data_IF_952061433405
#
_entry.id   IF_952061433405
#
_cell.length_a   1.000
_cell.length_b   1.000
_cell.length_c   1.000
_cell.angle_alpha   90.00
_cell.angle_beta   90.00
_cell.angle_gamma   90.00
#
_symmetry.space_group_name_H-M   'P 1'
#
loop_
_entity.id
_entity.type
_entity.pdbx_description
1 polymer ?
#
# COMPACT_ATOMS: atom_id res chain seq x y z
N UNK A 1 0.95 18.83 11.31
CA UNK A 1 1.43 18.24 13.22
C UNK A 1 2.05 17.10 12.20
N UNK A 2 3.56 16.84 12.09
CA UNK A 2 4.09 15.42 11.94
C UNK A 2 4.13 13.93 12.98
N UNK A 3 3.72 13.32 12.79
CA UNK A 3 4.04 12.52 14.10
C UNK A 3 5.26 11.36 13.77
N UNK A 4 6.16 11.83 14.32
CA UNK A 4 7.34 10.73 14.28
C UNK A 4 7.47 10.19 14.70
N UNK A 5 8.38 8.61 14.13
CA UNK A 5 8.22 7.23 14.55
C UNK A 5 9.76 6.72 14.74
N UNK A 6 10.03 6.73 15.96
CA UNK A 6 11.27 6.21 17.04
C UNK A 6 11.32 4.90 16.94
N UNK A 7 12.39 4.64 15.91
CA UNK A 7 13.23 3.03 15.45
C UNK A 7 14.51 3.16 16.73
N UNK A 8 14.56 1.99 16.79
CA UNK A 8 15.35 1.54 18.13
C UNK A 8 17.00 1.38 17.67
N UNK A 9 16.99 0.63 16.04
CA UNK A 9 17.86 1.05 15.38
C UNK A 9 17.72 1.42 14.03
N UNK A 10 19.06 1.88 13.29
CA UNK A 10 18.67 2.52 12.24
C UNK A 10 18.34 1.42 10.90
N UNK A 11 17.96 1.21 10.27
CA UNK A 11 17.66 0.56 9.19
C UNK A 11 17.25 1.00 7.94
N UNK A 12 18.48 0.51 7.31
CA UNK A 12 18.45 0.69 5.46
C UNK A 12 17.33 1.01 4.73
N UNK A 13 16.93 1.90 4.32
CA UNK A 13 15.94 2.57 3.16
C UNK A 13 14.66 3.13 3.91
N UNK A 14 14.86 3.35 5.76
CA UNK A 14 13.66 3.07 6.52
C UNK A 14 12.07 2.48 6.27
N UNK A 15 11.40 2.70 7.59
CA UNK A 15 10.20 1.86 7.32
C UNK A 15 9.22 2.02 6.65
N UNK A 16 8.81 3.30 6.09
CA UNK A 16 7.81 3.18 5.59
C UNK A 16 8.14 3.43 3.99
N UNK A 17 9.02 3.71 3.44
CA UNK A 17 9.76 3.14 2.32
C UNK A 17 10.44 2.20 1.94
N UNK A 18 10.82 0.90 2.91
CA UNK A 18 10.83 -0.24 2.68
C UNK A 18 9.30 -0.85 2.36
N UNK A 19 8.21 -0.83 3.34
CA UNK A 19 6.68 -1.35 2.77
C UNK A 19 6.52 -0.91 1.72
N UNK A 20 6.70 0.76 1.18
CA UNK A 20 6.58 1.17 -0.12
C UNK A 20 6.81 0.57 -1.10
N UNK A 21 8.19 -0.25 -0.76
CA UNK A 21 9.31 -0.39 -2.07
C UNK A 21 8.98 -1.83 -1.99
N UNK A 22 8.42 -2.50 -1.28
CA UNK A 22 7.74 -4.10 -1.28
C UNK A 22 6.42 -4.11 -2.05
N UNK A 23 5.77 -2.94 -1.82
CA UNK A 23 4.61 -3.28 -2.50
C UNK A 23 4.80 -2.59 -3.94
N UNK A 24 5.42 -1.47 -4.41
CA UNK A 24 5.85 -1.46 -6.02
C UNK A 24 6.09 -2.58 -6.62
N UNK A 25 7.53 -3.03 -5.94
CA UNK A 25 8.41 -4.31 -6.45
C UNK A 25 7.24 -5.32 -6.99
N UNK A 26 6.24 -5.72 -6.15
CA UNK A 26 5.12 -6.72 -6.59
C UNK A 26 4.21 -6.42 -7.47
N UNK A 27 3.94 -5.17 -7.43
CA UNK A 27 3.01 -4.25 -8.30
C UNK A 27 4.02 -4.29 -9.93
N UNK A 28 5.31 -4.06 -10.14
CA UNK A 28 5.90 -4.10 -11.22
C UNK A 28 5.98 -5.66 -11.46
N UNK A 29 6.12 -6.48 -11.01
CA UNK A 29 5.67 -7.89 -11.63
C UNK A 29 4.14 -8.40 -12.20
N UNK A 30 3.57 -7.78 -11.91
CA UNK A 30 1.99 -7.91 -11.96
C UNK A 30 1.74 -7.51 -13.27
N UNK A 31 2.32 -6.04 -13.53
CA UNK A 31 2.10 -5.26 -14.78
C UNK A 31 2.84 -5.98 -15.57
N UNK A 32 3.63 -6.25 -15.34
CA UNK A 32 5.40 -7.08 -16.90
C UNK A 32 5.08 -8.27 -16.74
N UNK A 33 4.11 -8.81 -16.17
CA UNK A 33 3.29 -10.16 -16.58
C UNK A 33 1.93 -10.50 -17.06
N UNK A 34 1.23 -8.92 -17.24
CA UNK A 34 0.15 -8.24 -17.75
C UNK A 34 -0.85 -9.07 -17.07
N UNK A 35 -0.62 -9.32 -15.74
CA UNK A 35 -2.28 -9.86 -15.10
C UNK A 35 -2.99 -8.53 -14.59
N UNK A 36 -2.40 -7.32 -14.62
CA UNK A 36 -3.56 -6.47 -14.10
C UNK A 36 -2.81 -4.96 -14.95
N UNK A 37 -4.27 -3.86 -14.88
CA UNK A 37 -3.37 -2.55 -15.47
C UNK A 37 -2.92 -2.22 -14.24
N UNK A 38 -2.07 -1.07 -14.49
CA UNK A 38 -2.05 0.28 -12.41
C UNK A 38 -3.17 0.88 -12.55
N UNK A 39 -4.10 0.92 -13.73
CA UNK A 39 -5.52 1.33 -12.97
C UNK A 39 -6.47 0.45 -11.93
N UNK A 40 -6.10 -1.15 -12.25
CA UNK A 40 -6.63 -2.00 -11.60
C UNK A 40 -5.74 -2.29 -9.96
N UNK A 41 -4.55 -2.13 -10.40
CA UNK A 41 -3.41 -2.12 -9.35
C UNK A 41 -4.07 -1.03 -8.25
N UNK A 42 -4.03 0.12 -8.71
CA UNK A 42 -4.74 1.08 -7.76
C UNK A 42 -5.65 1.23 -6.69
N UNK A 43 -6.79 0.98 -7.42
CA UNK A 43 -8.38 0.38 -7.40
C UNK A 43 -7.81 -0.88 -6.44
N UNK A 44 -7.29 -2.00 -6.52
CA UNK A 44 -7.14 -3.07 -5.86
C UNK A 44 -6.88 -2.47 -4.19
N UNK A 45 -5.85 -1.24 -3.98
CA UNK A 45 -5.03 -0.87 -3.48
C UNK A 45 -6.24 -0.07 -2.70
N UNK A 46 -6.75 1.19 -3.35
CA UNK A 46 -7.56 2.03 -2.49
C UNK A 46 -8.80 1.41 -1.75
N UNK A 47 -9.40 0.60 -2.58
CA UNK A 47 -10.77 -0.08 -1.93
C UNK A 47 -11.08 -1.16 -1.20
N UNK A 48 -9.85 -1.61 -1.32
CA UNK A 48 -9.11 -2.84 -0.56
C UNK A 48 -8.55 -2.20 0.77
N UNK A 49 -7.01 -2.72 1.07
CA UNK A 49 -6.45 -2.79 2.14
C UNK A 49 -6.39 -1.24 2.76
N UNK A 50 -5.82 -0.18 1.87
CA UNK A 50 -5.47 1.08 1.99
C UNK A 50 -6.81 1.97 2.81
N UNK A 51 -7.89 1.29 2.53
CA UNK A 51 -9.31 2.04 2.87
C UNK A 51 -9.19 1.43 4.93
N UNK A 52 -8.45 0.80 5.16
CA UNK A 52 -7.84 0.62 6.29
C UNK A 52 -6.59 1.30 6.83
N UNK A 53 -5.56 1.29 6.39
CA UNK A 53 -4.39 1.63 6.53
C UNK A 53 -4.30 3.08 7.06
N UNK A 54 -5.07 3.75 6.74
CA UNK A 54 -5.18 5.63 6.81
C UNK A 54 -5.83 5.30 8.92
N UNK A 55 -6.43 3.95 9.39
CA UNK A 55 -6.68 4.23 10.51
C UNK A 55 -5.91 3.10 11.26
N UNK A 56 -5.45 1.85 10.63
CA UNK A 56 -4.68 0.96 11.43
C UNK A 56 -3.47 0.49 10.10
N UNK A 57 -2.61 -0.37 11.08
CA UNK A 57 -1.63 -0.17 9.68
C UNK A 57 -1.73 -2.20 9.77
N UNK A 58 -1.57 -3.21 8.90
CA UNK A 58 -0.97 -4.26 8.86
C UNK A 58 -0.98 -4.76 9.44
N UNK A 59 -0.59 -5.28 10.53
CA UNK A 59 -0.29 -5.87 11.67
C UNK A 59 -1.68 -5.77 12.77
N UNK A 60 -2.46 -4.85 12.86
CA UNK A 60 -3.49 -4.62 13.47
C UNK A 60 -5.13 -4.93 12.83
N UNK A 61 -4.81 -4.97 11.45
CA UNK A 61 -5.88 -5.13 10.26
C UNK A 61 -5.88 -6.95 10.57
N UNK A 62 -4.41 -6.99 10.38
CA UNK A 62 -4.49 -8.88 10.58
C UNK A 62 -4.81 -9.27 12.42
N UNK A 63 -4.28 -8.58 13.23
CA UNK A 63 -5.06 -9.20 14.06
C UNK A 63 -6.06 -9.32 14.66
N UNK A 64 -7.39 -8.07 13.88
CA UNK A 64 -8.55 -8.07 13.85
C UNK A 64 -9.07 -9.06 12.69
N UNK A 65 -8.65 -9.66 11.87
CA UNK A 65 -8.77 -10.86 11.07
C UNK A 65 -9.03 -12.08 11.58
N UNK A 66 -7.98 -12.12 12.93
CA UNK A 66 -8.12 -13.55 13.82
C UNK A 66 -8.84 -13.32 14.71
N UNK A 67 -10.27 -13.17 15.11
CA UNK A 67 -11.02 -12.93 15.78
C UNK A 67 -10.73 -12.71 17.15
N UNK A 68 -11.39 -13.32 17.76
CA UNK A 68 -11.36 -13.13 19.26
C UNK A 68 -10.20 -13.68 20.27
N UNK A 69 -9.17 -14.74 19.56
CA UNK A 69 -7.77 -15.11 19.80
C UNK A 69 -7.05 -14.10 18.54
N UNK A 70 -7.23 -13.01 17.96
CA UNK A 70 -6.10 -12.36 17.31
C UNK A 70 -5.21 -12.61 16.16
N UNK A 71 -4.52 -12.14 16.32
CA UNK A 71 -2.80 -12.49 16.05
C UNK A 71 -3.05 -13.49 16.31
N UNK A 72 -2.83 -14.70 17.13
CA UNK A 72 -2.40 -15.84 17.24
C UNK A 72 -2.91 -16.88 16.47
N UNK A 73 -4.81 -16.50 15.77
CA UNK A 73 -4.91 -17.77 15.21
C UNK A 73 -5.11 -17.11 13.96
N UNK A 74 -4.79 -15.81 13.83
CA UNK A 74 -4.09 -15.10 12.09
C UNK A 74 -3.14 -15.69 12.05
N UNK A 75 -2.03 -16.32 12.79
CA UNK A 75 -0.75 -17.02 12.48
C UNK A 75 -0.57 -18.64 12.13
N UNK A 76 -1.40 -19.40 13.14
CA UNK A 76 -2.00 -20.51 12.91
C UNK A 76 -2.86 -20.89 11.49
N UNK A 77 -3.47 -20.14 11.53
CA UNK A 77 -4.77 -20.37 9.85
C UNK A 77 -4.08 -20.03 8.81
N UNK A 78 -3.30 -18.71 8.91
CA UNK A 78 -2.33 -18.28 7.10
C UNK A 78 -1.12 -18.22 7.71
N UNK A 79 -0.72 -18.56 8.74
CA UNK A 79 1.07 -18.99 9.07
C UNK A 79 1.37 -19.64 7.55
N UNK A 80 0.89 -20.59 7.69
CA UNK A 80 1.38 -22.34 6.14
C UNK A 80 1.36 -20.67 4.71
N UNK A 81 0.03 -19.70 5.10
CA UNK A 81 0.54 -19.17 3.27
C UNK A 81 1.67 -18.57 2.80
N UNK A 82 2.63 -18.21 4.01
CA UNK A 82 3.83 -17.54 3.74
C UNK A 82 4.78 -18.47 2.93
N UNK A 83 4.40 -19.62 3.13
CA UNK A 83 5.51 -20.89 2.13
C UNK A 83 4.78 -20.34 0.65
N UNK A 84 3.74 -20.14 0.10
CA UNK A 84 3.29 -19.83 -0.91
C UNK A 84 3.98 -18.92 -2.12
N UNK A 85 3.89 -19.53 -3.31
CA UNK A 85 5.09 -17.76 -3.68
C UNK A 85 4.37 -16.99 -4.49
N UNK A 86 3.28 -16.83 -3.84
CA UNK A 86 2.12 -15.47 -4.06
C UNK A 86 2.25 -13.74 -4.26
N UNK A 87 3.81 -13.69 -3.58
CA UNK A 87 5.24 -12.17 -4.27
C UNK A 87 6.44 -12.86 -4.50
N UNK A 88 6.58 -11.86 -5.05
CA UNK A 88 8.41 -12.26 -6.07
C UNK A 88 9.45 -10.99 -4.94
N UNK A 89 8.98 -10.13 -4.50
CA UNK A 89 9.72 -9.25 -3.48
C UNK A 89 10.94 -8.83 -4.48
N UNK A 90 11.66 -9.61 -5.40
CA UNK A 90 12.72 -9.28 -6.53
C UNK A 90 12.36 -8.49 -7.18
N UNK A 91 12.57 -6.73 -7.37
CA UNK A 91 12.59 -5.98 -8.60
C UNK A 91 12.75 -6.50 -9.72
N UNK A 92 11.10 -6.41 -10.69
CA UNK A 92 12.06 -7.01 -11.90
C UNK A 92 12.88 -6.05 -12.92
N UNK A 93 13.28 -6.56 -14.10
CA UNK A 93 14.29 -5.26 -14.91
C UNK A 93 13.13 -4.64 -15.41
N UNK A 94 13.86 -3.19 -15.59
CA UNK A 94 12.82 -2.21 -16.26
C UNK A 94 13.17 -2.35 -17.37
N UNK A 95 12.27 -3.15 -18.32
CA UNK A 95 12.47 -3.14 -20.25
C UNK A 95 11.78 -2.11 -20.68
N UNK A 96 11.92 -1.83 -21.75
CA UNK A 96 11.25 -0.54 -22.41
C UNK A 96 10.08 -1.14 -22.74
N UNK A 97 9.64 -2.26 -22.96
CA UNK A 97 8.09 -2.74 -22.28
C UNK A 97 7.34 -2.46 -21.86
N UNK A 98 7.77 -2.94 -20.09
CA UNK A 98 7.20 -2.65 -18.57
C UNK A 98 7.54 -0.88 -18.53
N UNK A 99 8.03 0.11 -18.69
CA UNK A 99 8.38 1.70 -19.14
C UNK A 99 7.32 1.79 -19.93
N UNK A 100 6.79 1.45 -20.84
CA UNK A 100 5.88 1.82 -21.56
C UNK A 100 4.36 1.23 -21.02
N UNK A 101 4.81 0.54 -20.57
CA UNK A 101 3.23 -0.21 -19.88
C UNK A 101 2.88 1.12 -18.61
N UNK A 102 3.57 1.20 -17.77
CA UNK A 102 3.74 1.90 -16.81
C UNK A 102 3.26 3.82 -17.50
N UNK A 103 3.98 3.60 -18.26
CA UNK A 103 3.87 5.31 -18.76
C UNK A 103 2.32 5.82 -19.54
N UNK A 104 2.09 4.72 -20.19
CA UNK A 104 0.84 4.42 -21.47
C UNK A 104 -0.62 4.44 -20.36
N UNK A 105 -0.04 3.51 -18.87
CA UNK A 105 -1.09 2.97 -17.77
C UNK A 105 -1.83 4.48 -17.25
N UNK A 106 -0.27 5.04 -16.50
CA UNK A 106 -0.83 6.60 -15.64
C UNK A 106 -0.83 7.58 -16.45
N UNK A 107 -0.64 7.88 -17.70
CA UNK A 107 -1.45 8.75 -18.55
C UNK A 107 -3.02 8.20 -18.45
N UNK A 108 -3.27 7.32 -19.22
CA UNK A 108 -4.62 7.10 -18.87
C UNK A 108 -5.38 7.16 -18.18
N UNK A 109 -5.05 6.67 -16.91
CA UNK A 109 -5.43 6.83 -15.07
C UNK A 109 -5.46 8.24 -14.78
N UNK A 110 -4.87 9.05 -15.33
CA UNK A 110 -5.02 10.59 -14.71
C UNK A 110 -5.97 11.22 -15.67
N UNK A 111 -6.41 10.83 -16.85
CA UNK A 111 -7.72 11.39 -17.52
C UNK A 111 -7.10 12.78 -17.75
N UNK A 112 -6.10 13.36 -18.70
CA UNK A 112 -5.55 14.45 -19.09
C UNK A 112 -5.58 15.07 -18.07
N UNK A 113 -5.30 14.94 -16.69
CA UNK A 113 -5.63 15.94 -15.77
C UNK A 113 -3.63 16.14 -15.24
N UNK A 114 -3.73 17.41 -15.02
CA UNK A 114 -1.89 17.31 -14.85
C UNK A 114 -1.49 16.87 -13.60
N UNK A 115 -0.05 16.40 -13.33
CA UNK A 115 0.61 16.35 -12.07
C UNK A 115 -0.05 17.16 -11.05
N UNK A 116 -0.08 18.66 -10.96
CA UNK A 116 -0.40 19.86 -10.43
C UNK A 116 -1.80 19.72 -9.47
N UNK A 117 -2.68 19.47 -10.67
CA UNK A 117 -4.30 18.88 -10.50
C UNK A 117 -4.48 18.12 -9.61
N UNK A 118 -3.93 17.10 -9.87
CA UNK A 118 -3.94 15.52 -9.14
C UNK A 118 -3.02 15.58 -8.00
N UNK A 119 -2.27 16.57 -7.50
CA UNK A 119 -1.65 16.72 -6.63
C UNK A 119 -2.92 17.27 -5.25
N UNK A 120 -2.80 18.34 -5.83
CA UNK A 120 -3.86 19.53 -5.59
C UNK A 120 -5.38 18.63 -4.74
N UNK A 121 -5.95 17.73 -5.37
CA UNK A 121 -6.86 16.81 -5.31
C UNK A 121 -6.26 15.71 -3.90
N UNK A 122 -5.23 15.42 -4.15
CA UNK A 122 -4.94 14.75 -2.90
C UNK A 122 -4.72 15.38 -1.59
N UNK A 123 -3.72 16.40 -1.81
CA UNK A 123 -3.51 17.57 -0.81
C UNK A 123 -4.85 18.13 -0.20
N UNK A 124 -5.96 18.10 -0.55
CA UNK A 124 -7.35 18.53 -0.03
C UNK A 124 -7.73 17.00 0.89
N UNK A 125 -7.59 16.13 0.15
CA UNK A 125 -8.27 14.74 0.82
C UNK A 125 -7.02 14.29 1.88
N UNK A 126 -6.30 14.64 2.14
CA UNK A 126 -4.93 13.82 2.97
C UNK A 126 -5.35 15.15 4.06
N UNK A 127 -6.07 16.32 4.01
CA UNK A 127 -6.16 17.38 5.14
C UNK A 127 -7.79 16.83 5.36
N UNK A 128 -8.45 16.15 5.14
CA UNK A 128 -9.84 16.03 5.24
C UNK A 128 -9.47 14.59 6.57
N UNK A 129 -8.84 13.71 5.50
CA UNK A 129 -8.57 12.29 6.59
C UNK A 129 -8.04 12.14 7.34
N UNK A 130 -6.97 13.59 7.25
CA UNK A 130 -6.45 13.82 9.05
C UNK A 130 -7.14 13.95 9.95
N UNK A 131 -8.07 14.82 9.47
CA UNK A 131 -8.88 15.23 10.50
C UNK A 131 -10.20 14.30 10.95
N UNK A 132 -10.69 12.94 9.65
CA UNK A 132 -11.34 12.25 10.73
C UNK A 132 -10.49 11.29 11.30
N UNK A 133 -9.25 10.80 11.20
CA UNK A 133 -8.26 10.08 11.70
C UNK A 133 -8.76 10.50 12.93
N UNK A 134 -8.13 11.92 13.33
CA UNK A 134 -7.95 12.13 15.04
C UNK A 134 -9.75 12.82 15.51
N UNK A 135 -10.61 12.41 15.19
CA UNK A 135 -11.79 12.00 15.87
C UNK A 135 -12.01 10.59 15.96
N UNK A 136 -11.53 9.65 15.42
CA UNK A 136 -11.59 7.84 15.36
C UNK A 136 -10.13 8.01 16.41
N UNK A 137 -9.06 7.84 16.38
CA UNK A 137 -7.77 7.65 17.08
C UNK A 137 -8.03 8.00 18.52
N UNK A 138 -8.80 8.96 19.23
CA UNK A 138 -9.30 9.14 20.67
C UNK A 138 -10.45 8.04 21.12
N UNK A 139 -11.44 7.13 20.04
CA UNK A 139 -11.80 6.15 20.64
C UNK A 139 -11.16 4.51 20.77
N UNK A 140 -9.99 4.54 20.04
CA UNK A 140 -8.66 3.64 19.81
C UNK A 140 -7.66 3.64 20.72
N UNK A 141 -7.41 4.39 21.47
CA UNK A 141 -6.40 4.96 22.95
C UNK A 141 -7.71 4.94 23.72
#
# INVERSE_FOLDING_TARGET
>A
SMNPIMVKNELPGYLSDRLQEALWREGLHIINEGYATTEELDRAIEDGPGLRWSLMGTFLTFHLAGGKTGMKHMLEQFGPALKLPWTKLKAPKLSKKLSSRLILGTAKQAKGKSVAMISNIRDQYLVDIQKLRKKYEKKLR
#
